data_IF_447697446773
#
_entry.id   IF_447697446773
#
_cell.length_a   1.000
_cell.length_b   1.000
_cell.length_c   1.000
_cell.angle_alpha   90.00
_cell.angle_beta   90.00
_cell.angle_gamma   90.00
#
_symmetry.space_group_name_H-M   'P 1'
#
loop_
_entity.id
_entity.type
_entity.pdbx_description
1 polymer ?
#
# COMPACT_ATOMS: atom_id res chain seq x y z
N UNK A 1 -19.21 8.43 6.60
CA UNK A 1 -19.64 8.23 7.89
C UNK A 1 -18.86 7.53 8.62
N UNK A 2 -18.44 6.64 8.71
CA UNK A 2 -17.49 6.14 10.11
C UNK A 2 -16.27 6.99 10.57
N UNK A 3 -15.74 7.34 9.57
CA UNK A 3 -14.56 8.36 9.75
C UNK A 3 -15.02 9.81 10.19
N UNK A 4 -15.90 10.53 9.58
CA UNK A 4 -16.42 11.57 10.24
C UNK A 4 -17.63 11.74 11.60
N UNK A 5 -17.72 10.66 11.69
CA UNK A 5 -18.36 10.48 13.02
C UNK A 5 -17.31 10.10 14.18
N UNK A 6 -16.16 9.69 14.01
CA UNK A 6 -15.30 9.62 14.87
C UNK A 6 -14.08 10.31 14.94
N UNK A 7 -14.00 11.05 14.42
CA UNK A 7 -13.03 12.64 14.05
C UNK A 7 -13.41 13.36 15.45
N UNK A 8 -15.04 13.94 15.77
CA UNK A 8 -15.21 14.60 16.77
C UNK A 8 -14.38 14.05 17.81
N UNK A 9 -14.79 12.94 18.36
CA UNK A 9 -14.41 12.20 19.82
C UNK A 9 -12.85 12.95 19.85
N UNK A 10 -12.69 13.75 21.20
CA UNK A 10 -11.56 14.08 21.90
C UNK A 10 -10.46 12.76 21.53
N UNK A 11 -9.27 12.84 21.14
CA UNK A 11 -7.75 12.28 21.12
C UNK A 11 -7.32 11.95 22.55
N UNK A 12 -7.24 10.93 22.07
CA UNK A 12 -7.12 9.61 23.15
C UNK A 12 -6.47 8.65 22.62
N UNK A 13 -5.31 8.02 23.69
CA UNK A 13 -4.91 6.53 23.38
C UNK A 13 -5.92 5.53 23.43
N UNK A 14 -4.88 4.78 22.52
CA UNK A 14 -6.34 3.48 22.10
C UNK A 14 -6.18 2.63 23.20
N UNK A 15 -7.27 2.02 24.01
CA UNK A 15 -7.44 1.24 25.08
C UNK A 15 -7.68 -0.27 24.51
N UNK A 16 -7.99 -1.43 25.33
CA UNK A 16 -7.96 -2.73 25.37
C UNK A 16 -9.40 -2.86 24.50
N UNK A 17 -10.06 -2.07 25.84
CA UNK A 17 -11.70 -2.14 25.12
C UNK A 17 -12.16 -1.40 23.04
N UNK A 18 -10.93 -1.20 22.53
CA UNK A 18 -11.09 -0.56 21.29
C UNK A 18 -10.51 -1.82 20.46
N UNK A 19 -10.30 -3.00 20.75
CA UNK A 19 -9.41 -4.00 19.67
C UNK A 19 -11.28 -5.17 20.33
N UNK A 20 -10.96 -6.18 18.92
CA UNK A 20 -11.79 -7.25 18.94
C UNK A 20 -13.31 -7.21 18.88
N UNK A 21 -13.94 -8.19 18.77
CA UNK A 21 -15.64 -8.55 18.70
C UNK A 21 -16.39 -7.33 18.55
N UNK A 22 -16.15 -6.77 20.14
CA UNK A 22 -17.05 -5.82 20.94
C UNK A 22 -16.68 -3.92 20.14
N UNK A 23 -15.05 -3.86 19.78
CA UNK A 23 -15.39 -2.35 19.10
C UNK A 23 -15.78 -2.24 17.89
N UNK A 24 -15.92 -2.91 17.46
CA UNK A 24 -16.48 -3.18 15.74
C UNK A 24 -17.45 -2.16 15.64
N UNK A 25 -18.19 -0.99 14.96
CA UNK A 25 -19.36 -0.73 14.51
C UNK A 25 -19.84 -1.41 13.68
N UNK A 26 -21.50 -1.14 13.67
CA UNK A 26 -22.30 -1.65 12.42
C UNK A 26 -23.07 -0.36 11.95
N UNK A 27 -23.35 -0.19 10.88
CA UNK A 27 -24.14 0.90 10.54
C UNK A 27 -25.31 0.12 9.08
N UNK A 28 -26.24 0.42 9.13
CA UNK A 28 -27.43 0.49 8.20
C UNK A 28 -27.35 1.14 6.92
N UNK A 29 -27.43 0.91 6.03
CA UNK A 29 -27.13 2.04 4.32
C UNK A 29 -28.51 1.45 4.05
N UNK A 30 -29.84 2.03 4.07
CA UNK A 30 -31.31 1.90 3.15
C UNK A 30 -30.97 2.52 2.20
N UNK A 31 -31.06 2.44 0.85
CA UNK A 31 -31.47 2.93 -0.79
C UNK A 31 -32.01 4.32 -0.53
N UNK A 32 -32.89 4.27 0.27
CA UNK A 32 -33.73 5.39 0.62
C UNK A 32 -33.37 6.41 1.71
N UNK A 33 -32.21 6.16 2.38
CA UNK A 33 -31.73 7.12 3.14
C UNK A 33 -32.24 6.83 4.67
N UNK A 34 -31.94 6.63 5.67
CA UNK A 34 -32.51 6.95 6.93
C UNK A 34 -31.66 8.53 7.71
N UNK A 35 -32.74 9.21 9.20
CA UNK A 35 -31.64 9.79 9.24
C UNK A 35 -30.41 10.01 9.94
N UNK A 36 -30.11 8.73 9.87
CA UNK A 36 -28.28 8.61 10.31
C UNK A 36 -27.39 8.45 8.89
N UNK A 37 -28.17 8.34 7.43
CA UNK A 37 -27.40 7.99 6.48
C UNK A 37 -27.88 7.93 4.89
N UNK A 38 -27.11 9.03 4.17
CA UNK A 38 -28.03 9.85 3.28
C UNK A 38 -28.49 8.46 2.21
N UNK A 39 -29.14 8.53 1.16
CA UNK A 39 -29.91 8.07 0.50
C UNK A 39 -28.52 7.86 -0.99
N UNK A 40 -29.06 6.97 -1.68
CA UNK A 40 -27.75 6.73 -2.44
C UNK A 40 -28.50 5.35 -3.44
N UNK A 41 -27.86 5.26 -4.63
CA UNK A 41 -28.53 4.44 -5.64
C UNK A 41 -27.85 2.95 -5.94
N UNK A 42 -27.01 2.47 -4.75
CA UNK A 42 -26.82 1.21 -4.27
C UNK A 42 -28.00 0.63 -4.03
N UNK A 43 -28.36 -1.23 -4.00
CA UNK A 43 -29.10 -1.28 -2.67
C UNK A 43 -28.87 -1.27 -1.44
N UNK A 44 -29.94 -1.83 -0.57
CA UNK A 44 -29.47 -1.70 1.18
C UNK A 44 -28.55 -2.50 1.57
N UNK A 45 -27.60 -1.74 1.92
CA UNK A 45 -26.70 -2.57 2.37
C UNK A 45 -26.27 -2.29 3.76
N UNK A 46 -25.16 -3.41 4.78
CA UNK A 46 -25.08 -3.12 5.80
C UNK A 46 -22.89 -3.01 5.68
N UNK A 47 -22.64 -2.28 6.49
CA UNK A 47 -21.23 -1.52 6.44
C UNK A 47 -20.78 -1.73 7.93
N UNK A 48 -19.76 -2.60 8.29
CA UNK A 48 -19.03 -3.14 9.49
C UNK A 48 -17.60 -2.36 9.28
N UNK A 49 -17.50 -1.77 10.08
CA UNK A 49 -16.35 -1.20 10.56
C UNK A 49 -15.45 -1.99 11.67
N UNK A 50 -14.10 -2.57 11.48
CA UNK A 50 -13.34 -2.96 12.53
C UNK A 50 -12.29 -2.32 13.54
N UNK A 51 -12.61 -2.71 14.52
CA UNK A 51 -11.83 -1.92 15.21
C UNK A 51 -11.35 0.16 14.98
N UNK A 52 -12.23 0.68 14.68
CA UNK A 52 -12.16 1.81 13.93
C UNK A 52 -11.34 2.71 14.88
N UNK A 53 -11.77 2.92 16.01
CA UNK A 53 -10.49 3.98 17.01
C UNK A 53 -9.36 3.32 16.91
N UNK A 54 -8.69 2.39 16.99
CA UNK A 54 -7.51 1.54 16.77
C UNK A 54 -6.84 2.46 14.90
N UNK A 55 -7.95 2.32 14.45
CA UNK A 55 -7.15 2.63 12.71
C UNK A 55 -7.51 4.44 12.48
N UNK A 56 -8.24 4.85 13.47
CA UNK A 56 -7.61 6.17 13.29
C UNK A 56 -6.52 6.53 14.11
N UNK A 57 -6.12 6.32 15.22
CA UNK A 57 -5.03 6.56 15.79
C UNK A 57 -3.88 5.96 14.66
N UNK A 58 -3.96 4.80 14.15
CA UNK A 58 -3.03 4.19 13.36
C UNK A 58 -2.33 5.23 12.18
N UNK A 59 -3.86 6.17 11.21
CA UNK A 59 -3.64 6.90 10.72
C UNK A 59 -3.06 8.17 10.90
N UNK A 60 -3.28 8.74 11.98
CA UNK A 60 -2.38 9.81 12.89
C UNK A 60 -0.81 9.48 13.38
N UNK A 61 -0.54 8.43 13.48
CA UNK A 61 1.02 7.93 13.52
C UNK A 61 1.89 7.95 12.10
N UNK A 62 0.51 7.48 11.27
CA UNK A 62 1.47 7.41 9.89
C UNK A 62 1.42 8.99 9.55
N UNK A 63 0.62 10.01 10.35
CA UNK A 63 0.68 11.97 9.71
C UNK A 63 -0.47 11.52 8.49
N UNK A 64 -1.66 10.94 8.41
CA UNK A 64 -2.81 10.85 7.81
C UNK A 64 -3.48 12.15 8.45
N UNK A 65 -4.29 12.98 7.46
CA UNK A 65 -4.90 13.93 7.50
C UNK A 65 -6.40 13.16 7.11
N UNK A 66 -7.56 13.23 8.41
CA UNK A 66 -8.95 12.40 8.23
C UNK A 66 -9.71 13.20 7.17
N UNK A 67 -9.54 14.27 6.49
CA UNK A 67 -10.03 14.88 5.79
C UNK A 67 -9.59 14.72 4.38
N UNK A 68 -8.53 14.57 4.06
CA UNK A 68 -7.30 14.29 3.01
C UNK A 68 -7.87 12.25 2.61
N UNK A 69 -8.05 12.14 3.53
CA UNK A 69 -8.11 10.58 3.68
C UNK A 69 -9.86 10.35 2.95
N UNK A 70 -10.46 10.65 3.54
CA UNK A 70 -12.06 10.93 3.36
C UNK A 70 -11.64 11.24 1.76
N UNK A 71 -11.80 12.11 1.09
CA UNK A 71 -11.60 12.69 -0.12
C UNK A 71 -11.20 11.60 -1.14
N UNK A 72 -9.85 11.03 -0.64
CA UNK A 72 -9.53 9.82 -1.39
C UNK A 72 -9.76 8.55 -1.58
N UNK A 73 -10.49 8.61 -0.32
CA UNK A 73 -10.85 6.68 -0.39
C UNK A 73 -12.42 7.08 -0.63
N UNK A 74 -13.37 8.16 -0.58
CA UNK A 74 -14.89 8.35 -0.53
C UNK A 74 -15.44 9.19 -1.20
N UNK A 75 -14.39 10.21 -2.08
CA UNK A 75 -14.86 11.48 -2.95
C UNK A 75 -15.66 11.02 -4.26
N UNK A 76 -16.07 12.21 -5.10
CA UNK A 76 -16.58 11.74 -5.90
C UNK A 76 -16.65 10.77 -7.11
N UNK A 77 -14.77 10.81 -7.23
CA UNK A 77 -14.08 10.02 -8.35
C UNK A 77 -13.95 8.26 -7.75
N UNK A 78 -14.22 7.77 -9.18
CA UNK A 78 -14.03 6.39 -9.01
C UNK A 78 -13.12 5.37 -8.68
N UNK A 79 -12.80 5.02 -7.85
CA UNK A 79 -11.60 4.16 -7.35
C UNK A 79 -10.73 3.48 -8.80
N UNK A 80 -9.71 3.45 -9.14
CA UNK A 80 -8.97 2.69 -10.43
C UNK A 80 -8.96 1.26 -10.01
N UNK A 81 -9.39 -0.08 -11.02
CA UNK A 81 -9.72 -1.58 -10.32
C UNK A 81 -7.85 -1.41 -11.49
N UNK A 82 -7.25 -2.16 -10.42
CA UNK A 82 -5.98 -2.78 -10.93
C UNK A 82 -6.22 -4.16 -11.11
N UNK A 83 -5.82 -4.90 -12.09
CA UNK A 83 -5.74 -5.98 -12.62
C UNK A 83 -4.60 -6.85 -12.17
N UNK A 84 -4.92 -7.06 -11.22
CA UNK A 84 -3.78 -8.40 -10.61
C UNK A 84 -3.81 -9.56 -10.86
N UNK A 85 -2.29 -10.25 -11.74
CA UNK A 85 -2.67 -11.85 -11.74
C UNK A 85 -1.84 -12.32 -10.71
N UNK A 86 -1.87 -11.83 -9.58
CA UNK A 86 -1.97 -12.35 -8.24
C UNK A 86 -2.74 -14.01 -8.14
N UNK A 87 -1.79 -15.03 -7.42
CA UNK A 87 -2.60 -16.41 -7.56
C UNK A 87 -3.43 -16.07 -6.31
N UNK A 88 -3.58 -15.10 -5.27
CA UNK A 88 -4.68 -14.77 -4.05
C UNK A 88 -6.00 -14.55 -4.81
N UNK A 89 -6.31 -13.84 -6.28
CA UNK A 89 -7.88 -13.86 -6.65
C UNK A 89 -8.05 -12.24 -5.66
N UNK A 90 -7.52 -12.01 -5.22
CA UNK A 90 -7.81 -10.71 -4.25
C UNK A 90 -7.67 -9.55 -5.65
N UNK A 91 -8.97 -8.25 -5.85
CA UNK A 91 -8.95 -7.19 -6.04
C UNK A 91 -8.34 -6.29 -5.68
N UNK A 92 -7.87 -5.30 -6.18
CA UNK A 92 -7.06 -3.84 -5.40
C UNK A 92 -7.72 -3.25 -6.07
N UNK A 93 -7.62 -1.97 -5.65
CA UNK A 93 -8.25 -0.58 -6.20
C UNK A 93 -7.28 0.07 -5.74
N UNK A 94 -6.84 1.48 -6.36
CA UNK A 94 -6.21 2.37 -6.14
C UNK A 94 -6.72 4.16 -6.44
N UNK A 95 -6.80 4.80 -5.24
CA UNK A 95 -7.44 5.88 -5.28
C UNK A 95 -6.53 6.86 -6.48
N UNK A 96 -7.55 8.14 -6.93
CA UNK A 96 -7.06 8.99 -7.62
C UNK A 96 -5.96 9.52 -7.78
N UNK A 97 -5.67 9.65 -6.94
CA UNK A 97 -4.10 10.49 -6.11
C UNK A 97 -2.90 9.90 -5.89
N UNK A 98 -3.42 8.08 -5.89
CA UNK A 98 -2.24 7.64 -5.72
C UNK A 98 -1.74 7.25 -4.76
N UNK A 99 -2.86 7.93 -3.39
CA UNK A 99 -2.14 7.57 -2.18
C UNK A 99 -2.49 6.23 -1.43
N UNK A 100 -3.59 5.89 -1.28
CA UNK A 100 -4.42 4.97 -1.02
C UNK A 100 -4.45 3.62 -1.92
N UNK A 101 -4.61 2.31 -1.30
CA UNK A 101 -4.73 1.02 -2.22
C UNK A 101 -6.09 0.43 -1.22
N UNK A 102 -6.96 0.10 -1.64
CA UNK A 102 -7.70 -0.94 -1.25
C UNK A 102 -7.77 -2.77 -1.90
N UNK A 103 -7.60 -3.22 -0.83
CA UNK A 103 -7.04 -4.41 -1.05
C UNK A 103 -8.58 -5.28 -0.48
N UNK A 104 -9.28 -6.72 -1.86
CA UNK A 104 -9.84 -7.33 -1.17
C UNK A 104 -9.39 -8.45 -0.33
N UNK A 105 -10.22 -9.16 0.78
CA UNK A 105 -9.89 -9.90 1.93
C UNK A 105 -10.67 -11.14 1.95
N UNK A 106 -9.89 -12.26 1.86
CA UNK A 106 -10.60 -13.25 2.39
C UNK A 106 -11.11 -13.20 3.58
N UNK A 107 -12.40 -14.06 4.39
CA UNK A 107 -12.23 -14.24 5.85
C UNK A 107 -11.14 -14.58 6.84
N UNK A 108 -10.20 -15.57 6.00
CA UNK A 108 -8.97 -15.53 6.82
C UNK A 108 -8.29 -14.72 6.86
N UNK A 109 -8.10 -14.25 6.06
CA UNK A 109 -7.03 -13.07 5.77
C UNK A 109 -7.42 -11.74 6.65
N UNK A 110 -8.99 -11.85 7.08
CA UNK A 110 -8.97 -10.17 8.18
C UNK A 110 -8.86 -10.97 9.72
N UNK A 111 -8.96 -12.52 9.69
CA UNK A 111 -8.65 -12.88 11.02
C UNK A 111 -7.81 -12.57 11.57
N UNK A 112 -6.46 -13.01 10.69
CA UNK A 112 -5.14 -12.88 11.11
C UNK A 112 -5.04 -11.53 11.32
N UNK A 113 -5.53 -10.48 10.16
CA UNK A 113 -5.01 -9.20 10.63
C UNK A 113 -5.76 -8.57 11.88
N UNK A 114 -7.02 -9.26 12.21
CA UNK A 114 -7.43 -8.98 13.51
C UNK A 114 -6.77 -9.49 14.85
N UNK A 115 -6.27 -10.61 14.98
CA UNK A 115 -5.40 -11.27 15.29
C UNK A 115 -4.31 -10.61 15.85
N UNK A 116 -3.52 -9.59 14.79
CA UNK A 116 -1.91 -9.43 14.88
C UNK A 116 -2.25 -7.94 15.01
N UNK A 117 -3.84 -7.35 15.29
CA UNK A 117 -3.63 -5.89 15.83
C UNK A 117 -3.48 -4.63 16.45
N UNK A 118 -3.06 -5.61 18.01
CA UNK A 118 -2.85 -5.07 19.08
C UNK A 118 -1.28 -5.28 19.28
N UNK A 119 -0.68 -5.76 17.81
CA UNK A 119 0.98 -6.15 18.15
C UNK A 119 0.98 -5.04 17.01
N UNK A 120 0.65 -5.19 16.16
CA UNK A 120 0.39 -4.36 14.53
C UNK A 120 0.46 -2.76 15.47
N UNK A 121 -0.47 -2.01 16.05
CA UNK A 121 -0.18 -1.06 16.65
C UNK A 121 0.78 -0.44 17.46
N UNK A 122 1.41 -1.69 18.77
CA UNK A 122 2.33 -1.58 19.70
C UNK A 122 4.03 -1.07 18.42
N UNK A 123 3.76 -1.97 17.26
CA UNK A 123 4.72 -2.35 16.05
C UNK A 123 5.11 -1.15 15.90
N UNK A 124 4.08 -0.18 15.30
CA UNK A 124 4.27 1.23 14.29
C UNK A 124 4.33 2.32 15.68
N UNK A 125 4.28 2.37 16.82
CA UNK A 125 4.36 2.99 18.09
C UNK A 125 5.47 3.15 17.92
N UNK A 126 6.45 1.75 18.25
CA UNK A 126 7.58 1.72 18.49
C UNK A 126 8.86 2.04 17.50
N UNK A 127 8.59 1.73 15.90
CA UNK A 127 9.21 1.76 15.17
C UNK A 127 8.67 2.86 13.76
N UNK A 128 8.97 4.32 13.82
CA UNK A 128 8.24 4.78 12.77
C UNK A 128 8.80 4.64 11.85
N UNK A 129 9.78 4.28 11.76
CA UNK A 129 10.48 3.49 10.36
C UNK A 129 10.34 2.42 9.51
N UNK A 130 8.82 1.48 9.80
CA UNK A 130 8.17 0.31 10.14
C UNK A 130 8.05 0.24 8.35
N UNK A 131 8.53 -0.59 7.73
CA UNK A 131 8.50 -1.46 6.33
C UNK A 131 7.21 -2.11 5.97
N UNK A 132 6.48 -2.54 7.42
CA UNK A 132 5.41 -3.13 7.07
C UNK A 132 4.53 -2.22 6.75
N UNK A 133 3.30 -3.20 5.90
CA UNK A 133 2.27 -2.38 5.02
C UNK A 133 1.64 -1.56 6.19
N UNK A 134 1.06 0.15 5.45
CA UNK A 134 0.37 0.96 6.55
C UNK A 134 -1.35 0.55 6.21
N UNK A 135 -1.52 0.04 7.32
CA UNK A 135 -2.87 -0.21 7.60
C UNK A 135 -3.90 1.06 7.91
N UNK A 136 -5.24 1.62 7.12
CA UNK A 136 -5.87 2.50 7.80
C UNK A 136 -7.15 2.45 8.01
N UNK A 137 -7.31 1.08 7.33
CA UNK A 137 -9.15 0.76 7.94
C UNK A 137 -9.00 -0.44 7.24
N UNK A 138 -10.28 -1.27 7.98
CA UNK A 138 -10.39 -2.81 7.81
C UNK A 138 -12.01 -2.31 8.22
N UNK A 139 -13.03 -3.29 6.33
CA UNK A 139 -14.44 -3.19 6.62
C UNK A 139 -15.07 -4.17 5.98
N UNK A 140 -15.86 -4.59 6.10
CA UNK A 140 -16.99 -5.26 5.72
C UNK A 140 -18.37 -4.54 5.13
N UNK A 141 -18.45 -5.27 4.30
CA UNK A 141 -19.79 -4.50 3.19
C UNK A 141 -20.56 -5.74 3.51
N UNK A 142 -21.77 -6.27 3.38
CA UNK A 142 -22.95 -6.71 3.41
C UNK A 142 -23.86 -6.27 2.86
N UNK A 143 -24.58 -6.65 1.12
CA UNK A 143 -25.60 -5.96 0.91
C UNK A 143 -26.95 -6.79 1.01
N UNK A 144 -27.99 -6.43 0.81
CA UNK A 144 -29.03 -7.22 1.02
C UNK A 144 -29.27 -8.44 -0.11
N UNK A 145 -28.63 -8.12 -1.05
CA UNK A 145 -28.44 -9.38 -1.69
C UNK A 145 -27.20 -9.31 -2.40
N UNK A 146 -26.95 -10.73 -2.55
CA UNK A 146 -25.70 -10.09 -3.49
C UNK A 146 -24.38 -11.32 -2.36
N UNK A 147 -23.14 -11.31 -2.70
CA UNK A 147 -21.96 -11.48 -2.37
C UNK A 147 -21.75 -10.65 -1.23
N UNK A 148 -21.25 -11.07 0.21
CA UNK A 148 -20.33 -10.09 1.09
C UNK A 148 -18.90 -9.89 0.83
N UNK A 149 -18.17 -8.70 0.65
CA UNK A 149 -17.03 -8.75 0.07
C UNK A 149 -16.31 -8.12 1.87
N UNK A 150 -15.01 -8.10 2.26
CA UNK A 150 -13.75 -7.31 2.90
C UNK A 150 -12.99 -6.55 2.21
N UNK A 151 -12.55 -5.66 2.89
CA UNK A 151 -11.32 -5.39 2.46
C UNK A 151 -10.62 -4.64 3.20
N UNK A 152 -9.54 -3.86 3.10
CA UNK A 152 -8.36 -3.51 3.81
C UNK A 152 -8.33 -2.01 3.14
N UNK A 153 -8.09 -0.79 3.52
CA UNK A 153 -7.28 0.65 3.02
C UNK A 153 -5.74 0.23 3.58
N UNK A 154 -4.65 0.63 2.82
CA UNK A 154 -3.88 0.66 2.94
C UNK A 154 -3.28 1.43 2.45
N UNK A 155 -1.50 2.08 2.69
CA UNK A 155 -0.96 3.00 1.85
C UNK A 155 -0.35 2.29 0.65
N UNK A 156 -0.42 2.94 -0.42
CA UNK A 156 0.27 3.09 -1.97
C UNK A 156 1.85 3.44 -1.23
N UNK A 157 2.59 2.06 -1.66
CA UNK A 157 4.17 2.41 -1.50
C UNK A 157 4.91 3.00 -2.45
N UNK A 158 4.06 3.05 -3.58
CA UNK A 158 4.74 3.79 -4.40
C UNK A 158 4.51 5.02 -4.66
N UNK A 159 3.30 6.07 -3.83
CA UNK A 159 3.00 7.54 -3.72
C UNK A 159 4.59 7.89 -3.76
N UNK A 160 4.83 8.44 -4.53
CA UNK A 160 6.10 9.18 -4.65
C UNK A 160 6.22 10.81 -5.44
N UNK A 161 6.86 11.24 -5.32
CA UNK A 161 6.73 12.56 -6.22
C UNK A 161 8.25 11.98 -7.37
N UNK A 162 8.91 11.39 -7.16
CA UNK A 162 10.06 10.25 -7.98
C UNK A 162 9.60 9.71 -9.11
N UNK A 163 9.38 9.53 -9.90
CA UNK A 163 9.14 8.52 -11.07
C UNK A 163 9.89 7.36 -10.82
N UNK A 164 8.89 6.14 -10.62
CA UNK A 164 9.73 5.19 -10.66
C UNK A 164 9.70 4.42 -12.07
N UNK A 165 11.39 4.11 -12.45
CA UNK A 165 11.55 3.39 -13.76
C UNK A 165 11.51 2.12 -13.55
N UNK A 166 11.82 1.31 -12.40
CA UNK A 166 12.05 -0.10 -11.97
C UNK A 166 11.07 -0.71 -10.75
N UNK A 167 10.39 -1.56 -10.99
CA UNK A 167 9.72 -2.31 -9.81
C UNK A 167 10.29 -3.33 -9.43
N UNK A 168 10.56 -3.80 -7.83
CA UNK A 168 10.76 -5.63 -8.35
C UNK A 168 9.73 -6.22 -6.71
N UNK A 169 9.73 -7.09 -6.62
CA UNK A 169 8.84 -7.93 -5.59
C UNK A 169 9.62 -8.94 -5.49
N UNK A 170 10.30 -9.06 -4.16
CA UNK A 170 11.39 -9.98 -3.80
C UNK A 170 10.77 -10.58 -2.65
N UNK A 171 11.28 -11.57 -2.42
CA UNK A 171 10.80 -12.67 -1.42
C UNK A 171 12.18 -13.13 -0.67
N UNK A 172 13.16 -13.60 -1.54
CA UNK A 172 14.83 -13.97 -1.00
C UNK A 172 14.52 -15.62 -1.65
N UNK A 173 13.55 -16.04 -2.73
CA UNK A 173 13.48 -17.56 -3.26
C UNK A 173 13.60 -17.55 -4.93
N UNK A 174 14.20 -18.52 -4.97
CA UNK A 174 13.55 -18.70 -6.80
C UNK A 174 12.87 -19.31 -7.28
N UNK A 175 11.94 -20.04 -6.94
CA UNK A 175 10.78 -20.94 -7.45
C UNK A 175 9.81 -19.83 -8.26
N UNK A 176 9.71 -19.67 -9.32
CA UNK A 176 8.46 -18.89 -9.74
C UNK A 176 9.20 -17.25 -9.61
N UNK A 177 9.98 -17.03 -9.36
CA UNK A 177 10.73 -15.48 -9.18
C UNK A 177 11.54 -15.17 -10.25
N UNK A 178 11.26 -15.77 -11.54
CA UNK A 178 11.19 -14.77 -12.67
C UNK A 178 9.93 -14.19 -13.70
N UNK A 179 10.29 -12.98 -14.68
CA UNK A 179 9.02 -12.50 -15.06
C UNK A 179 9.04 -12.82 -16.38
N UNK A 180 8.03 -13.87 -16.91
CA UNK A 180 7.74 -14.07 -17.85
C UNK A 180 7.42 -13.25 -19.35
N UNK A 181 7.75 -11.85 -18.70
CA UNK A 181 7.33 -10.94 -19.83
C UNK A 181 8.25 -10.33 -20.71
N UNK A 182 7.69 -10.87 -21.87
CA UNK A 182 8.64 -10.59 -23.51
C UNK A 182 9.13 -9.54 -23.31
N UNK A 183 8.24 -8.32 -23.05
CA UNK A 183 8.33 -6.66 -23.05
C UNK A 183 8.34 -6.12 -21.33
N UNK A 184 9.38 -5.90 -21.21
CA UNK A 184 9.39 -4.94 -19.73
C UNK A 184 9.21 -3.75 -19.98
N UNK A 185 8.03 -2.85 -19.21
CA UNK A 185 7.73 -1.55 -19.29
C UNK A 185 7.77 -1.22 -18.18
N UNK A 186 7.34 -0.06 -17.49
CA UNK A 186 7.78 0.72 -16.48
C UNK A 186 6.69 0.53 -14.72
N UNK A 187 5.52 -0.57 -15.71
CA UNK A 187 4.32 -0.78 -15.31
C UNK A 187 4.70 -2.44 -14.53
N UNK A 188 5.75 -3.03 -15.04
CA UNK A 188 6.21 -4.71 -15.02
C UNK A 188 7.04 -4.51 -13.77
N UNK A 189 6.43 -5.65 -12.63
CA UNK A 189 6.86 -5.92 -11.70
C UNK A 189 7.50 -7.08 -11.87
N UNK A 190 9.41 -6.84 -11.39
CA UNK A 190 10.12 -7.41 -11.55
C UNK A 190 10.14 -8.57 -10.35
N UNK A 191 11.02 -9.44 -10.10
CA UNK A 191 10.72 -10.81 -9.27
C UNK A 191 12.88 -10.49 -9.01
N UNK A 192 12.69 -11.50 -7.93
CA UNK A 192 14.27 -12.12 -7.33
C UNK A 192 15.06 -12.13 -8.77
N UNK A 193 14.98 -13.09 -9.37
CA UNK A 193 16.08 -13.81 -10.48
C UNK A 193 16.00 -12.81 -11.77
N UNK A 194 15.13 -11.66 -11.67
CA UNK A 194 14.94 -10.41 -13.06
C UNK A 194 16.11 -9.20 -12.34
N UNK A 195 16.27 -9.32 -11.17
CA UNK A 195 17.36 -8.00 -10.16
C UNK A 195 18.63 -8.65 -10.59
N UNK A 196 19.32 -8.21 -11.63
CA UNK A 196 20.60 -7.83 -11.60
C UNK A 196 21.47 -6.71 -11.17
N UNK A 197 21.07 -6.05 -10.09
CA UNK A 197 21.87 -5.15 -9.61
C UNK A 197 22.37 -4.96 -8.12
N UNK A 198 23.60 -4.65 -7.95
CA UNK A 198 24.24 -4.65 -6.56
C UNK A 198 23.97 -3.21 -6.43
N UNK A 199 23.89 -3.04 -5.01
CA UNK A 199 23.23 -1.94 -4.33
C UNK A 199 24.13 -0.87 -3.16
N UNK A 200 24.81 0.11 -3.59
CA UNK A 200 25.89 0.83 -2.56
C UNK A 200 25.24 1.93 -1.73
N UNK A 201 25.19 1.67 -0.66
CA UNK A 201 24.31 2.73 0.26
C UNK A 201 25.07 3.19 1.11
N UNK A 202 24.95 4.33 1.16
CA UNK A 202 26.06 4.76 2.58
C UNK A 202 25.62 4.37 3.73
N UNK A 203 27.38 3.95 4.02
CA UNK A 203 26.94 2.88 5.46
C UNK A 203 26.04 3.08 6.66
N UNK A 204 25.75 4.29 7.01
CA UNK A 204 24.94 4.38 8.17
C UNK A 204 23.38 3.98 7.75
N UNK A 205 23.18 4.50 6.65
CA UNK A 205 21.82 4.27 5.77
C UNK A 205 21.51 2.35 5.33
N UNK A 206 22.48 1.91 5.16
CA UNK A 206 22.24 0.56 4.51
C UNK A 206 22.29 -0.53 6.52
N UNK A 207 22.67 -0.14 7.12
CA UNK A 207 22.99 -0.59 8.67
C UNK A 207 21.34 -0.12 9.37
N UNK A 208 20.80 1.11 9.23
CA UNK A 208 19.68 1.36 9.74
C UNK A 208 18.46 0.49 8.64
N UNK A 209 18.86 0.14 7.77
CA UNK A 209 17.45 -0.29 6.78
C UNK A 209 17.53 -1.62 7.08
N UNK A 210 18.66 -2.49 6.94
CA UNK A 210 19.10 -3.75 7.29
C UNK A 210 18.17 -4.02 9.11
N UNK A 211 18.65 -3.66 10.15
CA UNK A 211 18.26 -3.41 11.31
C UNK A 211 16.72 -3.21 11.46
N UNK A 212 15.93 -2.48 10.40
CA UNK A 212 14.79 -2.33 10.12
C UNK A 212 13.89 -3.47 9.63
N UNK A 213 14.74 -4.55 8.43
CA UNK A 213 14.37 -5.31 8.16
C UNK A 213 14.22 -6.51 8.97
N UNK A 214 15.61 -6.58 10.01
CA UNK A 214 15.24 -7.86 10.55
C UNK A 214 13.98 -7.32 11.66
N UNK A 215 14.31 -6.39 12.27
CA UNK A 215 12.79 -5.75 13.29
C UNK A 215 11.61 -6.46 12.45
N UNK A 216 11.45 -5.56 11.63
CA UNK A 216 9.81 -6.12 10.68
C UNK A 216 9.80 -7.70 10.07
N UNK A 217 10.97 -8.19 10.21
CA UNK A 217 10.47 -10.09 9.34
C UNK A 217 10.37 -10.72 10.59
N UNK A 218 11.18 -9.71 12.03
CA UNK A 218 10.79 -11.17 13.62
C UNK A 218 9.57 -10.89 13.99
N UNK A 219 8.74 -9.47 14.04
CA UNK A 219 7.61 -9.48 14.05
C UNK A 219 6.73 -9.47 12.78
N UNK A 220 6.57 -10.29 12.10
CA UNK A 220 6.02 -10.87 11.44
C UNK A 220 6.20 -12.80 11.07
N UNK A 221 7.24 -12.75 11.74
CA UNK A 221 7.52 -13.64 12.00
C UNK A 221 6.72 -14.71 13.58
N UNK A 222 6.92 -13.61 14.54
CA UNK A 222 6.42 -14.42 15.92
C UNK A 222 4.47 -14.02 15.80
N UNK A 223 4.03 -13.84 14.04
CA UNK A 223 2.45 -13.65 13.60
C UNK A 223 2.19 -14.77 13.00
N UNK A 224 3.25 -15.41 12.40
CA UNK A 224 2.82 -16.47 11.66
C UNK A 224 2.95 -15.97 10.28
N UNK A 225 3.22 -15.04 10.02
CA UNK A 225 2.89 -14.30 8.71
C UNK A 225 4.36 -14.70 8.04
N UNK A 226 3.87 -15.17 6.73
CA UNK A 226 4.53 -15.60 5.75
C UNK A 226 4.47 -15.27 4.07
N UNK A 227 5.18 -15.57 3.36
CA UNK A 227 5.14 -15.19 2.16
C UNK A 227 4.64 -13.81 1.65
N UNK A 228 5.22 -12.67 2.52
CA UNK A 228 5.63 -11.34 1.98
C UNK A 228 6.54 -11.35 1.14
N UNK A 229 6.51 -10.37 0.63
CA UNK A 229 7.53 -9.44 -0.13
C UNK A 229 7.90 -8.04 0.38
N UNK A 230 9.14 -7.78 -0.13
CA UNK A 230 9.72 -6.35 0.10
C UNK A 230 9.61 -5.95 -1.43
N UNK A 231 8.67 -5.08 -1.47
CA UNK A 231 8.43 -4.03 -2.62
C UNK A 231 9.61 -2.96 -2.80
N UNK A 232 10.30 -2.66 -4.33
CA UNK A 232 11.57 -1.78 -4.53
C UNK A 232 11.04 -1.32 -5.40
N UNK A 233 11.39 0.15 -5.51
CA UNK A 233 10.60 0.82 -6.60
C UNK A 233 12.28 1.87 -6.80
N UNK A 234 13.03 1.60 -8.03
CA UNK A 234 13.92 2.23 -8.85
C UNK A 234 13.17 4.00 -9.21
N UNK A 235 14.23 4.60 -8.17
CA UNK A 235 14.39 6.88 -9.16
C UNK A 235 15.77 6.43 -9.97
N UNK A 236 15.93 6.45 -10.72
CA UNK A 236 17.33 7.01 -11.66
C UNK A 236 16.91 8.44 -12.01
N UNK A 237 17.54 9.17 -11.15
CA UNK A 237 18.46 10.44 -11.04
C UNK A 237 19.03 11.02 -12.96
N UNK A 238 18.12 11.84 -13.86
CA UNK A 238 18.87 12.34 -14.87
C UNK A 238 19.74 13.04 -14.90
N UNK A 239 20.76 12.92 -15.61
CA UNK A 239 22.18 13.65 -15.64
C UNK A 239 21.94 15.24 -15.94
N UNK A 240 22.28 16.12 -15.50
CA UNK A 240 22.11 17.39 -15.33
C UNK A 240 22.47 18.25 -16.56
N UNK A 241 22.78 17.35 -17.52
CA UNK A 241 23.61 17.67 -18.47
C UNK A 241 22.81 17.14 -19.76
N UNK A 242 21.83 18.02 -20.34
CA UNK A 242 21.08 18.03 -21.79
C UNK A 242 20.24 19.42 -21.71
N UNK A 243 20.54 20.37 -20.92
CA UNK A 243 19.95 21.87 -21.62
C UNK A 243 21.15 22.21 -23.09
N UNK A 244 20.87 21.53 -23.89
CA UNK A 244 21.53 22.61 -25.36
C UNK A 244 20.38 22.83 -26.57
N UNK A 245 19.96 23.94 -26.57
CA UNK A 245 19.35 24.57 -26.84
C UNK A 245 19.42 24.01 -28.87
N UNK A 246 18.83 24.85 -29.62
CA UNK A 246 19.04 24.60 -31.11
C UNK A 246 18.60 23.16 -31.79
N UNK A 247 17.34 23.04 -32.19
CA UNK A 247 16.72 22.95 -33.34
C UNK A 247 17.20 21.35 -34.23
N UNK A 248 16.54 20.37 -34.21
CA UNK A 248 16.13 19.79 -35.68
C UNK A 248 17.15 18.77 -36.45
N UNK A 249 17.02 17.52 -37.23
CA UNK A 249 15.19 16.85 -37.27
C UNK A 249 15.64 15.00 -37.15
N UNK A 250 14.35 14.87 -36.90
CA UNK A 250 14.09 12.86 -36.75
C UNK A 250 14.89 12.45 -38.19
N UNK A 251 15.57 11.44 -37.69
CA UNK A 251 15.02 10.66 -39.00
C UNK A 251 16.03 9.00 -38.20
N UNK A 252 15.81 8.12 -38.10
CA UNK A 252 16.58 6.47 -38.23
C UNK A 252 16.97 5.88 -36.49
N UNK A 253 16.18 5.07 -36.07
CA UNK A 253 16.61 3.76 -34.84
C UNK A 253 17.25 3.08 -35.73
N UNK A 254 18.06 1.78 -34.79
CA UNK A 254 17.90 1.35 -34.20
C UNK A 254 19.12 1.03 -33.12
N UNK A 255 19.03 0.21 -32.23
CA UNK A 255 20.16 -0.11 -31.52
C UNK A 255 21.18 1.34 -30.52
N UNK A 256 21.18 1.58 -29.37
CA UNK A 256 21.92 1.42 -28.44
C UNK A 256 21.37 1.38 -26.59
N UNK A 257 21.24 -0.11 -26.51
CA UNK A 257 20.44 -0.38 -24.86
C UNK A 257 21.46 -0.97 -24.52
N UNK A 258 22.95 -0.60 -25.06
CA UNK A 258 24.58 -1.53 -24.21
C UNK A 258 24.33 0.18 -22.97
N UNK A 259 23.56 -0.80 -21.58
CA UNK A 259 23.79 0.11 -20.47
C UNK A 259 25.13 -0.14 -20.37
N UNK A 260 26.42 0.90 -20.43
CA UNK A 260 27.51 1.38 -20.47
C UNK A 260 27.22 0.98 -18.49
N UNK A 261 27.94 -0.23 -18.22
CA UNK A 261 28.46 -0.46 -16.73
C UNK A 261 29.80 0.00 -16.79
N UNK A 262 30.21 1.64 -16.84
CA UNK A 262 30.67 1.94 -16.19
C UNK A 262 30.29 3.76 -15.33
N UNK A 263 31.02 3.83 -14.08
CA UNK A 263 31.41 4.58 -13.30
C UNK A 263 30.37 5.86 -14.07
N UNK A 264 29.85 6.81 -13.05
CA UNK A 264 28.80 8.35 -13.18
C UNK A 264 28.04 7.95 -12.33
N UNK A 265 27.90 8.23 -11.00
CA UNK A 265 27.19 9.02 -10.46
C UNK A 265 25.19 9.34 -11.21
N UNK A 266 24.94 8.22 -11.69
CA UNK A 266 23.33 8.10 -11.40
C UNK A 266 22.91 7.86 -9.61
N UNK A 267 22.80 8.91 -9.06
CA UNK A 267 21.63 8.50 -7.86
C UNK A 267 20.96 7.41 -7.80
N UNK A 268 20.58 6.44 -7.78
CA UNK A 268 19.89 5.57 -7.39
C UNK A 268 19.18 5.69 -5.85
N UNK A 269 17.68 6.61 -6.14
CA UNK A 269 17.10 6.12 -5.21
C UNK A 269 16.34 4.78 -4.83
N UNK A 270 16.22 4.54 -3.53
CA UNK A 270 15.96 3.44 -3.20
C UNK A 270 14.56 3.42 -2.58
N UNK A 271 13.43 3.04 -3.15
CA UNK A 271 12.57 3.19 -1.99
C UNK A 271 12.60 1.59 -1.63
N UNK A 272 12.40 1.51 -0.44
CA UNK A 272 12.42 0.64 0.41
C UNK A 272 10.80 0.60 0.74
N UNK A 273 9.89 -0.48 0.47
CA UNK A 273 8.22 -0.40 0.67
C UNK A 273 8.12 -1.75 1.06
#
# INVERSE_FOLDING_TARGET
YTVGRITPIQEREVRASDFGPKANFWMNFPKNGSPLTPSHRALDFKWKDYCPMVFRNLREMFKIDTADYMISISGSDALRELSSPGKSGSIFFLSQDDQFMIKTLRKSEVQVLLRMLPYYYRHVHAYENTLVTKFFGLHRVRPSSGQKFRFVVMGNMFCTELRIHRRFDLKGSSLGRSTEKIKIDENTTLKDLDLNYSFYLEPSWRDALLKQIEIDSEFLRNHSIMDYSLLLGFHYRARQNLQIGSSCPESILPDKLTVLSEAGKNAIYILFL
#
